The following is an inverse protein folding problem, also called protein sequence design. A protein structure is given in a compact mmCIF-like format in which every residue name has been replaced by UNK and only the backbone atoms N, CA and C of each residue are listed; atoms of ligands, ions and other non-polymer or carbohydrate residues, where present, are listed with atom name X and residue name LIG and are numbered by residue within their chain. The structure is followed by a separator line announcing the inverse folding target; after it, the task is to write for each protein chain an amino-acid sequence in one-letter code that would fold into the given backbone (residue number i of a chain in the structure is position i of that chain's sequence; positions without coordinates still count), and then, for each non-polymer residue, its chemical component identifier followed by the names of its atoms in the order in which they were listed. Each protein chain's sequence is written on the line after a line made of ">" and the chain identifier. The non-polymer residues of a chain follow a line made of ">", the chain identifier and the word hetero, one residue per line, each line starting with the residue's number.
data_IF_170880517251
#
_entry.id   IF_170880517251
#
_cell.length_a   1.000
_cell.length_b   1.000
_cell.length_c   1.000
_cell.angle_alpha   90.00
_cell.angle_beta   90.00
_cell.angle_gamma   90.00
#
_symmetry.space_group_name_H-M   'P 1'
#
loop_
_entity.id
_entity.type
_entity.pdbx_description
1 polymer ?
#
# COMPACT_ATOMS: atom_id res chain seq x y z
N UNK A 1 24.68 17.13 -12.62
CA UNK A 1 23.58 16.36 -13.35
C UNK A 1 23.62 15.49 -14.55
N UNK A 2 23.28 14.88 -14.51
CA UNK A 2 23.45 13.85 -15.54
C UNK A 2 22.99 14.07 -16.81
N UNK A 3 23.57 14.08 -17.91
CA UNK A 3 23.07 14.42 -19.07
C UNK A 3 22.06 12.97 -19.93
N UNK A 4 21.19 13.72 -20.73
CA UNK A 4 20.07 12.37 -21.52
C UNK A 4 21.06 12.05 -21.95
N UNK A 5 21.86 12.34 -22.59
CA UNK A 5 23.12 11.00 -23.19
C UNK A 5 23.69 10.10 -22.45
N UNK A 6 23.94 10.22 -21.28
CA UNK A 6 23.89 9.31 -20.15
C UNK A 6 22.87 8.59 -19.65
N UNK A 7 21.95 9.11 -19.80
CA UNK A 7 20.83 8.16 -19.32
C UNK A 7 20.21 7.37 -20.32
N UNK A 8 20.54 7.77 -21.55
CA UNK A 8 20.02 6.66 -23.02
C UNK A 8 21.63 5.62 -22.88
N UNK A 9 23.16 6.42 -22.32
CA UNK A 9 23.96 5.17 -22.49
C UNK A 9 24.04 3.72 -21.95
N UNK A 10 23.62 4.21 -20.26
CA UNK A 10 23.52 3.25 -19.27
C UNK A 10 22.32 2.22 -18.80
N UNK A 11 21.16 2.70 -19.88
CA UNK A 11 19.39 2.07 -19.68
C UNK A 11 19.15 1.78 -20.95
N UNK A 12 20.05 2.99 -22.04
CA UNK A 12 18.85 2.29 -23.73
C UNK A 12 17.49 3.31 -24.08
N UNK A 13 17.01 2.46 -23.68
CA UNK A 13 15.53 3.74 -23.33
C UNK A 13 14.93 3.74 -21.73
N UNK A 14 14.00 4.35 -21.82
CA UNK A 14 13.03 4.89 -20.32
C UNK A 14 12.43 3.42 -20.28
N UNK A 15 11.85 2.28 -20.21
CA UNK A 15 11.67 1.24 -20.14
C UNK A 15 12.82 0.04 -19.17
N UNK A 16 14.08 0.17 -19.98
CA UNK A 16 15.22 -0.43 -19.25
C UNK A 16 15.11 0.70 -18.10
N UNK A 17 15.26 2.17 -18.29
CA UNK A 17 15.16 2.70 -17.14
C UNK A 17 14.17 2.47 -15.74
N UNK A 18 12.94 2.55 -16.41
CA UNK A 18 12.27 1.75 -15.34
C UNK A 18 12.15 0.21 -14.89
N UNK A 19 12.88 -0.46 -15.70
CA UNK A 19 13.12 -1.58 -15.45
C UNK A 19 13.93 -1.78 -14.32
N UNK A 20 15.33 -1.12 -14.70
CA UNK A 20 16.12 -1.19 -13.55
C UNK A 20 15.83 -0.30 -12.02
N UNK A 21 15.03 0.61 -12.27
CA UNK A 21 14.68 1.53 -10.60
C UNK A 21 13.80 -0.13 -9.83
N UNK A 22 12.73 -0.46 -10.70
CA UNK A 22 11.60 -1.44 -10.02
C UNK A 22 12.44 -2.55 -9.70
N UNK A 23 13.39 -3.01 -10.85
CA UNK A 23 14.15 -4.52 -10.17
C UNK A 23 15.15 -4.06 -8.72
N UNK A 24 16.22 -3.14 -8.79
CA UNK A 24 17.20 -2.44 -8.28
C UNK A 24 16.39 -1.63 -7.12
N UNK A 25 15.49 -0.80 -7.38
CA UNK A 25 14.90 -0.19 -5.71
C UNK A 25 13.23 -0.83 -5.61
N UNK A 26 12.74 -0.93 -6.08
CA UNK A 26 11.20 -1.47 -5.87
C UNK A 26 11.38 -2.81 -4.99
N UNK A 27 11.60 -3.63 -6.26
CA UNK A 27 11.50 -5.33 -5.22
C UNK A 27 11.98 -5.24 -3.92
N UNK A 28 13.50 -4.87 -3.64
CA UNK A 28 13.87 -5.26 -2.67
C UNK A 28 13.08 -5.01 -1.96
N UNK A 29 12.78 -3.54 -1.68
CA UNK A 29 11.59 -2.70 -0.53
C UNK A 29 11.40 -3.16 0.01
N UNK A 30 9.99 -4.25 -1.49
CA UNK A 30 8.92 -4.92 -0.63
C UNK A 30 8.51 -6.06 -0.54
N UNK A 31 10.08 -6.94 -0.95
CA UNK A 31 10.12 -8.07 -0.71
C UNK A 31 9.81 -8.78 0.88
N UNK A 32 10.28 -7.76 2.02
CA UNK A 32 9.74 -8.00 3.15
C UNK A 32 8.67 -8.00 3.77
N UNK A 33 8.25 -6.87 3.22
CA UNK A 33 6.77 -6.88 3.36
C UNK A 33 5.89 -8.18 2.71
N UNK A 34 6.42 -8.48 1.49
CA UNK A 34 5.38 -9.84 1.20
C UNK A 34 5.83 -10.76 2.52
N UNK A 35 7.19 -11.13 2.59
CA UNK A 35 7.85 -11.82 3.30
C UNK A 35 6.86 -12.07 4.68
N UNK A 36 6.88 -10.79 5.36
CA UNK A 36 6.05 -10.54 6.76
C UNK A 36 4.43 -11.15 6.01
N UNK A 37 3.44 -10.96 5.56
CA UNK A 37 2.50 -11.04 5.00
C UNK A 37 2.27 -12.76 4.61
N UNK A 38 3.06 -13.14 4.69
CA UNK A 38 3.27 -14.19 4.30
C UNK A 38 3.10 -14.98 5.67
N UNK A 39 3.53 -14.77 6.88
CA UNK A 39 3.64 -15.52 7.87
C UNK A 39 2.94 -14.90 8.92
N UNK A 40 2.66 -13.78 8.59
CA UNK A 40 1.73 -12.77 10.10
C UNK A 40 0.54 -13.65 10.22
N UNK A 41 0.18 -13.54 12.00
CA UNK A 41 -1.16 -13.98 12.22
C UNK A 41 -2.21 -14.14 11.22
N UNK A 42 -3.23 -15.07 11.84
CA UNK A 42 -4.56 -15.14 10.75
C UNK A 42 -5.29 -14.35 11.45
N UNK A 43 -5.64 -13.44 12.09
CA UNK A 43 -6.54 -12.55 12.44
C UNK A 43 -6.82 -11.04 11.06
N UNK A 44 -7.83 -10.86 10.12
CA UNK A 44 -7.55 -9.94 9.15
C UNK A 44 -6.78 -8.34 9.96
N UNK A 45 -7.30 -8.48 11.04
CA UNK A 45 -6.54 -7.22 11.76
C UNK A 45 -4.97 -7.68 11.62
N UNK A 46 -4.69 -8.20 12.25
CA UNK A 46 -3.23 -8.22 12.56
C UNK A 46 -2.64 -8.43 10.52
N UNK A 47 -3.46 -8.91 9.83
CA UNK A 47 -2.86 -8.54 8.10
C UNK A 47 -2.90 -7.41 7.56
N UNK A 48 -4.02 -6.62 8.18
CA UNK A 48 -3.97 -5.24 7.79
C UNK A 48 -2.97 -4.65 8.50
N UNK A 49 -2.66 -4.70 9.73
CA UNK A 49 -1.63 -4.26 10.53
C UNK A 49 -0.45 -4.22 10.19
N UNK A 50 0.21 -5.62 9.82
CA UNK A 50 1.44 -5.66 8.95
C UNK A 50 1.83 -5.36 7.42
N UNK A 51 0.11 -4.97 7.04
CA UNK A 51 0.23 -4.37 5.33
C UNK A 51 0.51 -3.29 5.74
N UNK A 52 0.24 -2.56 6.65
CA UNK A 52 0.21 -1.06 7.18
C UNK A 52 1.79 -0.83 7.16
N UNK A 53 1.70 -1.59 7.90
CA UNK A 53 3.33 -1.15 8.55
C UNK A 53 4.48 -1.43 7.77
N UNK A 54 4.18 -2.19 6.98
CA UNK A 54 5.20 -3.17 5.58
C UNK A 54 5.58 -1.76 4.61
N UNK A 55 4.10 -1.27 4.01
CA UNK A 55 3.76 -0.23 3.37
C UNK A 55 4.47 0.93 3.86
N UNK A 56 4.61 1.30 4.88
CA UNK A 56 5.36 2.50 5.76
C UNK A 56 6.71 2.41 5.43
N UNK A 57 7.09 0.98 5.85
CA UNK A 57 8.69 0.94 5.92
C UNK A 57 8.77 0.91 4.58
N UNK A 58 8.22 0.69 3.52
CA UNK A 58 8.48 1.00 2.15
C UNK A 58 8.99 2.24 1.71
N UNK A 59 7.96 3.33 2.34
CA UNK A 59 7.60 5.01 1.94
C UNK A 59 8.75 5.27 2.91
N UNK A 60 9.03 4.74 3.73
CA UNK A 60 10.48 5.17 4.32
C UNK A 60 11.78 5.07 3.62
N UNK A 61 12.27 4.04 3.33
CA UNK A 61 12.60 3.84 2.39
C UNK A 61 13.10 3.95 0.96
N UNK A 62 11.78 4.31 0.32
CA UNK A 62 11.59 5.39 -0.55
C UNK A 62 10.67 6.20 -0.63
N UNK A 63 10.85 7.45 0.12
CA UNK A 63 9.74 8.52 -0.34
C UNK A 63 9.63 9.06 -1.23
N UNK A 64 10.00 8.54 -2.61
CA UNK A 64 9.43 9.48 -4.06
C UNK A 64 8.28 8.24 -4.24
N UNK A 65 8.27 7.01 -3.94
CA UNK A 65 7.35 5.78 -4.07
C UNK A 65 5.88 6.30 -4.68
N UNK A 66 5.32 6.83 -3.12
CA UNK A 66 3.84 7.61 -3.35
C UNK A 66 3.68 7.88 -4.64
N UNK A 67 4.60 9.35 -4.45
CA UNK A 67 4.35 10.53 -5.62
C UNK A 67 4.02 9.34 -7.04
N UNK A 68 5.19 8.26 -7.37
CA UNK A 68 5.66 7.91 -8.53
C UNK A 68 4.08 7.04 -9.41
N UNK A 69 3.41 6.20 -7.92
CA UNK A 69 2.77 5.37 -7.82
C UNK A 69 1.55 6.13 -8.38
N UNK A 70 1.57 7.09 -7.64
CA UNK A 70 0.02 8.12 -8.29
C UNK A 70 0.19 8.21 -9.96
N UNK A 71 1.53 8.74 -10.23
CA UNK A 71 1.40 9.36 -11.85
C UNK A 71 1.76 8.37 -12.84
N UNK A 72 2.18 7.52 -12.36
CA UNK A 72 2.34 6.57 -13.11
C UNK A 72 2.02 5.05 -13.43
N UNK A 73 1.35 4.51 -12.35
CA UNK A 73 0.01 3.56 -11.77
C UNK A 73 -1.25 3.80 -11.74
N UNK A 74 -1.84 4.85 -10.92
CA UNK A 74 -3.06 5.28 -11.45
C UNK A 74 -3.45 6.46 -11.99
N UNK A 75 -3.12 7.26 -12.91
CA UNK A 75 -2.96 8.07 -14.13
C UNK A 75 -2.63 7.14 -15.23
N UNK A 76 -3.33 7.68 -16.63
CA UNK A 76 -3.85 7.22 -17.68
C UNK A 76 -2.22 7.45 -18.15
N UNK A 77 -1.85 6.06 -18.73
CA UNK A 77 -0.51 6.20 -19.93
C UNK A 77 0.95 6.36 -19.17
N UNK A 78 0.93 6.04 -17.62
CA UNK A 78 1.96 5.45 -16.77
C UNK A 78 2.31 4.34 -17.75
N UNK A 79 3.62 4.14 -17.71
CA UNK A 79 5.16 3.68 -18.67
C UNK A 79 4.94 2.43 -16.97
N UNK A 80 4.72 2.52 -15.92
CA UNK A 80 4.59 1.40 -14.81
C UNK A 80 4.02 1.04 -14.24
N UNK A 81 2.62 0.80 -15.00
CA UNK A 81 1.10 0.24 -14.98
C UNK A 81 1.50 -0.95 -15.80
N UNK A 82 1.74 -1.09 -16.73
CA UNK A 82 1.96 -2.41 -17.12
C UNK A 82 2.67 -3.62 -16.57
N UNK A 83 3.80 -2.92 -16.28
CA UNK A 83 4.96 -3.44 -14.90
C UNK A 83 4.62 -3.86 -14.11
N UNK A 84 3.83 -2.97 -13.25
CA UNK A 84 3.44 -3.35 -11.65
C UNK A 84 2.23 -4.60 -11.82
N UNK A 85 1.22 -4.38 -12.74
CA UNK A 85 0.66 -5.80 -13.12
C UNK A 85 1.21 -7.03 -13.50
N UNK A 86 1.94 -7.07 -14.34
CA UNK A 86 2.85 -8.10 -14.38
C UNK A 86 3.76 -8.94 -13.59
N UNK A 87 4.55 -7.97 -12.69
CA UNK A 87 5.50 -8.67 -11.57
C UNK A 87 5.43 -8.07 -10.54
N UNK A 88 4.33 -7.17 -10.26
CA UNK A 88 4.19 -6.79 -8.29
C UNK A 88 2.82 -7.23 -8.07
N UNK A 89 1.72 -6.97 -9.11
CA UNK A 89 0.34 -7.15 -8.32
C UNK A 89 -0.06 -8.54 -8.75
N UNK A 90 0.73 -9.86 -9.18
CA UNK A 90 0.50 -11.59 -9.12
C UNK A 90 0.44 -11.30 -7.75
N UNK A 91 1.54 -10.96 -7.05
CA UNK A 91 1.90 -11.70 -6.25
C UNK A 91 1.63 -10.99 -4.40
N UNK A 92 1.41 -9.63 -4.35
CA UNK A 92 1.20 -8.94 -2.88
C UNK A 92 -0.62 -9.03 -2.87
N UNK A 93 -1.13 -8.28 -3.88
CA UNK A 93 -2.84 -8.00 -3.62
C UNK A 93 -3.15 -9.17 -3.62
N UNK A 94 -2.84 -10.23 -4.81
CA UNK A 94 -3.59 -11.63 -4.77
C UNK A 94 -3.18 -12.45 -3.42
N UNK A 95 -1.86 -12.28 -2.69
CA UNK A 95 -1.73 -13.16 -1.36
C UNK A 95 -2.80 -12.62 -0.12
N UNK A 96 -2.51 -11.54 -0.14
CA UNK A 96 -3.52 -10.56 0.80
C UNK A 96 -4.91 -10.70 0.35
N UNK A 97 -5.69 -10.84 -0.08
CA UNK A 97 -7.03 -11.69 -0.93
C UNK A 97 -7.24 -12.72 -0.64
N UNK A 98 -6.58 -13.93 -0.86
CA UNK A 98 -6.52 -14.98 -0.28
C UNK A 98 -6.38 -15.44 1.27
N UNK A 99 -5.39 -14.48 2.15
CA UNK A 99 -5.55 -14.40 3.60
C UNK A 99 -7.16 -14.02 3.70
N UNK A 100 -7.23 -12.94 3.06
CA UNK A 100 -8.95 -12.56 3.72
C UNK A 100 -9.68 -13.17 3.47
N UNK A 101 -9.79 -13.86 1.94
CA UNK A 101 -10.76 -14.67 2.17
C UNK A 101 -10.48 -15.99 2.72
N UNK A 102 -9.82 -16.43 3.27
CA UNK A 102 -9.43 -17.72 4.18
C UNK A 102 -9.99 -16.90 6.04
N UNK A 103 -10.09 -16.11 6.00
CA UNK A 103 -10.10 -15.71 6.97
C UNK A 103 -11.76 -15.37 6.99
N UNK A 104 -12.51 -14.89 5.84
CA UNK A 104 -13.77 -14.66 5.76
C UNK A 104 -14.50 -16.09 6.22
N UNK A 105 -14.12 -17.36 4.91
CA UNK A 105 -14.76 -18.79 5.39
C UNK A 105 -14.44 -19.21 6.79
N UNK A 106 -13.54 -18.70 7.40
CA UNK A 106 -13.37 -18.90 8.85
C UNK A 106 -14.19 -18.11 9.75
N UNK A 107 -15.18 -17.06 9.31
CA UNK A 107 -16.09 -16.28 10.16
C UNK A 107 -15.09 -15.38 10.90
N UNK A 108 -14.23 -14.66 10.55
CA UNK A 108 -13.51 -13.98 11.11
C UNK A 108 -13.60 -12.56 10.13
N UNK A 109 -13.99 -12.67 9.33
CA UNK A 109 -14.18 -10.90 8.72
C UNK A 109 -15.59 -10.75 8.93
N UNK A 110 -16.04 -9.53 9.41
CA UNK A 110 -17.34 -9.15 9.48
C UNK A 110 -18.30 -8.78 7.86
N UNK A 111 -19.50 -9.35 8.85
CA UNK A 111 -20.31 -9.31 7.12
C UNK A 111 -20.42 -8.33 6.68
N UNK A 112 -20.63 -8.58 5.35
CA UNK A 112 -20.54 -7.28 4.11
C UNK A 112 -19.20 -6.49 3.74
N UNK A 113 -18.31 -7.42 4.28
CA UNK A 113 -16.97 -6.82 3.70
C UNK A 113 -16.41 -8.00 2.80
N UNK A 114 -16.34 -7.26 1.62
CA UNK A 114 -15.56 -8.65 0.29
C UNK A 114 -13.74 -8.19 0.59
N UNK A 115 -13.41 -9.25 0.59
CA UNK A 115 -12.10 -9.82 1.06
C UNK A 115 -11.49 -9.10 -0.07
N UNK A 116 -11.71 -8.84 -1.47
CA UNK A 116 -11.01 -7.84 -2.56
C UNK A 116 -11.10 -6.54 -2.28
N UNK A 117 -12.16 -6.29 -2.04
CA UNK A 117 -12.43 -4.81 -1.74
C UNK A 117 -11.42 -4.26 -0.36
N UNK A 118 -11.36 -5.42 0.29
CA UNK A 118 -10.36 -5.22 1.63
C UNK A 118 -8.87 -4.23 1.13
N UNK A 119 -8.43 -5.38 0.27
CA UNK A 119 -7.56 -5.14 -0.16
C UNK A 119 -7.06 -3.54 -1.32
N UNK A 120 -8.08 -3.41 -1.75
CA UNK A 120 -8.27 -1.84 -2.36
C UNK A 120 -8.36 -1.17 -1.38
N UNK A 121 -8.95 -1.26 -0.45
CA UNK A 121 -9.32 -0.14 0.81
C UNK A 121 -7.80 0.08 1.60
N UNK A 122 -7.24 -1.00 1.98
CA UNK A 122 -5.71 -0.95 2.35
C UNK A 122 -4.79 -0.21 1.47
N UNK A 123 -5.28 -0.45 0.28
CA UNK A 123 -3.68 0.75 -0.79
C UNK A 123 -4.38 1.71 -0.55
N UNK A 124 -5.71 1.65 -0.80
CA UNK A 124 -5.75 3.30 -0.29
C UNK A 124 -5.61 4.21 0.77
N UNK A 125 -5.82 3.61 1.56
CA UNK A 125 -6.04 4.25 2.86
C UNK A 125 -4.10 4.23 3.47
N UNK A 126 -3.41 3.72 2.55
CA UNK A 126 -2.28 3.84 2.91
C UNK A 126 -1.34 4.70 2.09
N UNK A 127 -1.41 4.15 0.39
CA UNK A 127 -0.94 4.75 -0.50
C UNK A 127 -1.16 6.63 -0.96
N UNK A 128 -2.31 6.71 -0.69
CA UNK A 128 -2.91 7.90 -1.36
C UNK A 128 -2.79 8.87 -0.02
N UNK A 129 -3.26 8.91 1.40
CA UNK A 129 -2.16 9.40 2.52
C UNK A 129 -1.31 10.08 2.19
N UNK A 130 -0.36 8.86 1.89
CA UNK A 130 1.48 9.09 1.68
C UNK A 130 1.52 9.78 0.76
N UNK A 131 1.32 9.96 -0.37
CA UNK A 131 1.06 10.62 -2.22
C UNK A 131 0.42 11.65 -1.82
N UNK A 132 -0.52 12.13 -1.12
CA UNK A 132 -1.12 13.29 -1.08
C UNK A 132 -0.49 14.13 0.31
N UNK A 133 0.61 13.58 1.20
CA UNK A 133 1.28 14.13 2.36
C UNK A 133 1.05 15.65 2.25
N UNK A 134 1.35 16.74 1.45
CA UNK A 134 1.67 18.31 1.56
C UNK A 134 0.40 18.54 1.43
N UNK A 135 -0.67 18.22 0.48
CA UNK A 135 -2.02 18.72 0.71
C UNK A 135 -2.48 18.66 2.11
N UNK A 136 -2.64 17.58 2.59
CA UNK A 136 -2.85 17.11 3.83
C UNK A 136 -2.32 17.91 5.07
N UNK A 137 -1.35 18.45 5.12
CA UNK A 137 -0.40 19.18 5.87
C UNK A 137 -0.97 20.69 5.55
N UNK A 138 -0.79 20.80 4.22
CA UNK A 138 -1.46 22.54 4.41
C UNK A 138 -2.68 22.49 4.50
N UNK A 139 -3.97 21.62 4.35
CA UNK A 139 -5.27 21.60 4.65
C UNK A 139 -5.62 21.63 5.96
N UNK A 140 -4.56 20.95 7.15
CA UNK A 140 -5.04 21.09 8.40
C UNK A 140 -4.12 21.38 9.42
N UNK A 141 -2.81 22.45 8.66
CA UNK A 141 -1.90 23.58 9.03
C UNK A 141 -1.23 22.36 9.99
N UNK A 142 -0.89 21.04 8.98
CA UNK A 142 0.09 19.98 10.51
C UNK A 142 1.52 20.12 9.58
N UNK A 143 2.27 20.10 10.65
CA UNK A 143 3.94 20.39 10.51
C UNK A 143 4.40 19.15 9.68
N UNK A 144 3.23 17.74 9.35
CA UNK A 144 3.80 16.80 8.65
C UNK A 144 2.78 15.95 8.82
N UNK A 145 2.93 15.08 7.79
CA UNK A 145 1.77 13.98 8.02
C UNK A 145 2.76 12.65 9.11
N UNK A 146 2.71 12.39 10.01
CA UNK A 146 2.82 11.10 10.99
C UNK A 146 2.63 10.17 10.31
N UNK A 147 3.10 9.20 9.92
CA UNK A 147 2.99 7.88 9.41
C UNK A 147 2.48 7.03 10.10
N UNK A 148 3.22 6.55 11.42
CA UNK A 148 2.57 6.09 12.17
C UNK A 148 1.20 6.44 12.67
N UNK A 149 0.87 7.62 13.28
CA UNK A 149 -0.42 8.14 13.54
C UNK A 149 -1.22 8.14 12.09
N UNK A 150 -1.30 8.24 11.16
CA UNK A 150 -1.55 7.75 10.02
C UNK A 150 -2.59 5.85 10.27
N UNK A 151 -1.19 5.27 10.41
CA UNK A 151 -1.33 3.80 10.47
C UNK A 151 -1.96 3.24 11.61
N UNK A 152 -2.10 4.22 12.70
CA UNK A 152 -3.25 3.55 13.96
C UNK A 152 -4.40 4.10 13.42
N UNK A 153 -4.64 5.28 12.94
CA UNK A 153 -5.89 5.61 12.56
C UNK A 153 -6.62 4.45 11.58
N UNK A 154 -5.91 4.30 10.46
CA UNK A 154 -6.04 3.52 9.73
C UNK A 154 -6.75 2.06 10.49
N UNK A 155 -5.98 1.64 10.94
CA UNK A 155 -6.04 0.01 12.16
C UNK A 155 -7.29 0.95 12.58
N UNK A 156 -7.46 1.39 13.26
CA UNK A 156 -8.74 2.27 14.57
C UNK A 156 -9.89 2.01 13.57
N UNK A 157 -10.02 2.96 12.26
CA UNK A 157 -10.71 2.60 11.25
C UNK A 157 -11.29 1.23 10.55
N UNK A 158 -10.37 0.43 10.37
CA UNK A 158 -10.79 -1.00 9.76
C UNK A 158 -11.50 -1.97 11.18
N UNK A 159 -10.78 -1.64 12.31
CA UNK A 159 -11.21 -2.59 13.36
C UNK A 159 -12.59 -2.03 14.13
N UNK A 160 -12.96 -0.79 14.06
CA UNK A 160 -14.40 -0.54 14.87
C UNK A 160 -15.06 0.25 13.76
N UNK A 161 -14.96 0.28 12.34
CA UNK A 161 -15.80 1.62 11.35
C UNK A 161 -15.50 3.45 12.02
N UNK A 162 -16.92 4.04 11.62
CA UNK A 162 -17.33 5.03 12.33
C UNK A 162 -17.77 4.88 13.30
N UNK A 163 -18.13 4.15 14.18
CA UNK A 163 -19.87 4.03 14.81
C UNK A 163 -19.45 3.99 16.45
N UNK A 164 -19.80 4.58 17.10
CA UNK A 164 -20.02 4.60 18.39
C UNK A 164 -19.98 3.27 18.56
N UNK A 165 -19.73 2.48 19.72
CA UNK A 165 -19.64 0.97 20.28
C UNK A 165 -21.06 1.26 20.83
N UNK A 166 -22.25 0.83 20.50
CA UNK A 166 -23.19 0.96 20.83
C UNK A 166 -23.12 0.55 22.00
N UNK A 167 -23.85 1.55 23.13
CA UNK A 167 -24.44 0.92 24.77
C UNK A 167 -25.51 0.67 24.59
N UNK A 168 -25.43 -0.42 24.28
CA UNK A 168 -27.01 -0.90 24.13
C UNK A 168 -26.76 -2.52 25.10
N UNK A 169 -26.84 -2.33 26.76
CA UNK A 169 -26.98 -3.55 27.16
C UNK A 169 -28.26 -4.34 26.50
N UNK A 170 -28.31 -5.56 26.23
CA UNK A 170 -29.67 -6.54 26.21
C UNK A 170 -30.09 -6.65 27.36
N UNK A 171 -31.56 -6.46 26.97
CA UNK A 171 -32.38 -6.11 28.00
C UNK A 171 -32.98 -8.47 27.85
#
# INVERSE_FOLDING_TARGET
>A
GVTPAMLHYYFGNKDALVRALLTERLMPAVLPLREALATVGETPLELAQAFAQGVSGVVATLPWLPALWVREVLCEGGALREFVFREVMPSLPQVLARRFEAAHEAGRLAPGIDPRLLVVSLVGLTLFPAAGAPIWQKAFGMPGLDMPALMSHTLALLGHGLAAPSTETPR
#
